data_IF_086577436574
#
_entry.id   IF_086577436574
#
_cell.length_a   1.000
_cell.length_b   1.000
_cell.length_c   1.000
_cell.angle_alpha   90.00
_cell.angle_beta   90.00
_cell.angle_gamma   90.00
#
_symmetry.space_group_name_H-M   'P 1'
#
loop_
_entity.id
_entity.type
_entity.pdbx_description
1 polymer ?
#
# COMPACT_ATOMS: atom_id res chain seq x y z
N UNK A 1 -19.62 -26.52 29.73
CA UNK A 1 -19.33 -25.10 29.16
C UNK A 1 -20.44 -24.23 30.07
N UNK A 2 -19.62 -23.50 30.80
CA UNK A 2 -20.40 -22.77 31.64
C UNK A 2 -20.95 -21.51 30.63
N UNK A 3 -22.00 -20.90 30.17
CA UNK A 3 -22.67 -20.07 29.30
C UNK A 3 -21.77 -18.33 29.90
N UNK A 4 -20.66 -18.23 29.64
CA UNK A 4 -20.18 -16.98 30.04
C UNK A 4 -20.91 -15.80 29.74
N UNK A 5 -21.18 -14.93 30.58
CA UNK A 5 -21.81 -13.60 30.24
C UNK A 5 -21.65 -12.87 29.37
N UNK A 6 -21.58 -12.56 28.10
CA UNK A 6 -21.49 -11.59 27.13
C UNK A 6 -21.73 -9.97 27.05
N UNK A 7 -22.60 -9.71 28.06
CA UNK A 7 -23.02 -8.65 28.64
C UNK A 7 -21.79 -8.17 29.58
N UNK A 8 -21.50 -8.37 30.57
CA UNK A 8 -20.29 -7.73 31.40
C UNK A 8 -18.67 -7.49 30.94
N UNK A 9 -18.52 -8.33 29.79
CA UNK A 9 -17.03 -8.41 29.41
C UNK A 9 -17.52 -7.19 28.42
N UNK A 10 -18.26 -7.05 27.12
CA UNK A 10 -18.67 -6.35 26.07
C UNK A 10 -18.50 -4.37 26.73
N UNK A 11 -19.20 -4.53 28.37
CA UNK A 11 -19.06 -3.18 29.27
C UNK A 11 -17.78 -2.46 29.73
N UNK A 12 -16.75 -3.52 30.02
CA UNK A 12 -15.59 -3.73 30.61
C UNK A 12 -14.90 -3.22 29.17
N UNK A 13 -14.91 -3.59 27.95
CA UNK A 13 -14.54 -2.89 26.61
C UNK A 13 -14.63 -1.61 26.60
N UNK A 14 -16.06 -1.04 26.49
CA UNK A 14 -16.48 0.30 26.39
C UNK A 14 -15.81 0.89 27.69
N UNK A 15 -15.59 0.32 28.53
CA UNK A 15 -14.89 1.45 29.74
C UNK A 15 -13.74 1.55 29.09
N UNK A 16 -12.95 0.61 28.89
CA UNK A 16 -11.45 0.85 28.06
C UNK A 16 -11.17 1.84 27.25
N UNK A 17 -11.96 1.58 26.18
CA UNK A 17 -12.49 3.04 25.19
C UNK A 17 -12.30 4.06 25.76
N UNK A 18 -13.19 4.17 27.14
CA UNK A 18 -13.82 5.59 27.32
C UNK A 18 -12.46 5.43 28.31
N UNK A 19 -11.56 5.58 29.07
CA UNK A 19 -10.48 5.22 29.88
C UNK A 19 -9.43 5.46 28.98
N UNK A 20 -9.75 5.24 28.07
CA UNK A 20 -8.23 5.13 26.70
C UNK A 20 -8.23 6.91 26.37
N UNK A 21 -9.59 7.03 25.85
CA UNK A 21 -10.16 8.27 25.57
C UNK A 21 -9.75 9.78 26.54
N UNK A 22 -10.03 9.78 27.54
CA UNK A 22 -10.18 10.30 28.72
C UNK A 22 -8.63 10.27 29.54
N UNK A 23 -7.78 9.37 29.00
CA UNK A 23 -6.72 9.65 29.22
C UNK A 23 -5.71 10.25 28.21
N UNK A 24 -5.63 9.81 26.59
CA UNK A 24 -4.63 10.62 25.82
C UNK A 24 -5.27 11.61 25.61
N UNK A 25 -6.33 11.76 25.71
CA UNK A 25 -6.93 13.10 25.04
C UNK A 25 -7.53 14.41 25.96
N UNK A 26 -7.27 14.05 27.57
CA UNK A 26 -7.38 14.95 28.68
C UNK A 26 -8.49 14.84 28.62
N UNK A 27 -9.40 14.19 28.76
CA UNK A 27 -11.35 14.47 28.31
C UNK A 27 -11.51 13.87 30.01
N UNK A 28 -12.99 14.01 30.02
CA UNK A 28 -13.25 13.54 31.43
C UNK A 28 -14.99 12.86 31.24
N UNK A 29 -15.13 12.19 30.11
CA UNK A 29 -16.22 11.86 29.67
C UNK A 29 -16.71 10.43 30.35
N UNK A 30 -17.77 10.59 31.01
CA UNK A 30 -18.32 8.98 31.62
C UNK A 30 -18.99 7.79 31.07
N UNK A 31 -18.53 6.82 31.49
CA UNK A 31 -19.17 5.47 31.07
C UNK A 31 -20.80 5.40 30.30
N UNK A 32 -21.77 6.33 30.59
CA UNK A 32 -22.62 6.51 30.46
C UNK A 32 -22.55 6.95 29.11
N UNK A 33 -22.12 7.64 28.92
CA UNK A 33 -21.60 8.78 27.33
C UNK A 33 -21.23 7.61 26.20
N UNK A 34 -20.90 6.58 26.69
CA UNK A 34 -20.38 5.73 25.43
C UNK A 34 -21.03 5.37 24.37
N UNK A 35 -22.91 5.44 24.54
CA UNK A 35 -23.32 5.07 23.29
C UNK A 35 -23.75 6.76 22.31
N UNK A 36 -23.38 7.67 23.28
CA UNK A 36 -23.48 9.16 22.43
C UNK A 36 -21.88 9.61 21.93
N UNK A 37 -20.65 9.02 22.30
CA UNK A 37 -19.75 9.07 22.02
C UNK A 37 -19.80 8.21 20.44
N UNK A 38 -20.22 7.11 20.72
CA UNK A 38 -19.59 6.03 20.12
C UNK A 38 -20.89 5.06 19.50
N UNK A 39 -21.78 6.25 18.43
CA UNK A 39 -23.08 5.40 17.77
C UNK A 39 -23.00 4.52 17.31
N UNK A 40 -21.71 4.37 16.57
CA UNK A 40 -21.33 3.39 15.07
C UNK A 40 -19.91 2.41 16.37
N UNK A 41 -20.48 1.42 16.67
CA UNK A 41 -20.10 0.29 17.36
C UNK A 41 -18.90 -0.44 16.27
N UNK A 42 -18.89 -0.29 15.04
CA UNK A 42 -18.16 -0.59 13.69
C UNK A 42 -17.03 0.21 13.63
N UNK A 43 -17.26 1.38 13.64
CA UNK A 43 -16.33 3.00 13.35
C UNK A 43 -15.96 3.85 14.65
N UNK A 44 -15.54 3.46 15.37
CA UNK A 44 -14.88 3.62 17.06
C UNK A 44 -13.37 4.17 16.49
N UNK A 45 -13.09 5.40 16.66
CA UNK A 45 -11.46 5.77 15.87
C UNK A 45 -11.34 6.32 17.76
N UNK A 46 -10.08 5.78 17.57
CA UNK A 46 -8.99 5.55 18.77
C UNK A 46 -7.98 6.74 18.75
N UNK A 47 -7.24 6.50 17.34
CA UNK A 47 -6.43 7.90 17.18
C UNK A 47 -6.54 8.48 15.40
N UNK A 48 -5.81 9.88 15.86
CA UNK A 48 -6.10 10.33 14.45
C UNK A 48 -5.17 11.31 14.56
N UNK A 49 -4.06 11.35 13.22
CA UNK A 49 -2.93 12.38 13.20
C UNK A 49 -2.99 12.45 11.96
N UNK A 50 -2.05 13.52 11.34
CA UNK A 50 -1.40 14.04 10.16
C UNK A 50 -0.10 13.83 10.01
N UNK A 51 0.45 13.55 8.69
CA UNK A 51 1.84 13.57 8.55
C UNK A 51 2.75 14.66 8.91
N UNK A 52 4.11 14.83 9.20
CA UNK A 52 4.23 15.96 9.47
C UNK A 52 4.50 17.77 8.38
N UNK A 53 4.51 16.87 7.37
CA UNK A 53 3.95 18.15 6.00
C UNK A 53 2.30 18.32 5.79
N UNK A 54 1.50 17.66 6.57
CA UNK A 54 -0.01 17.60 6.71
C UNK A 54 -0.38 17.08 5.60
N UNK A 55 0.15 16.33 4.44
CA UNK A 55 -0.62 15.41 3.49
C UNK A 55 -1.12 14.32 3.34
N UNK A 56 -1.12 13.25 4.27
CA UNK A 56 -1.72 12.41 4.62
C UNK A 56 -2.27 12.31 5.85
N UNK A 57 -3.19 11.70 6.16
CA UNK A 57 -4.03 11.25 7.77
C UNK A 57 -3.91 9.97 8.27
N UNK A 58 -3.80 9.76 9.19
CA UNK A 58 -3.30 8.70 9.70
C UNK A 58 -4.29 8.54 11.02
N UNK A 59 -5.02 7.44 10.79
CA UNK A 59 -6.49 7.30 11.36
C UNK A 59 -6.27 5.58 12.19
N UNK A 60 -6.53 5.35 13.56
CA UNK A 60 -7.28 4.07 14.22
C UNK A 60 -8.18 3.72 14.62
N UNK A 61 -9.12 2.78 14.45
CA UNK A 61 -10.04 2.26 14.39
C UNK A 61 -10.49 0.91 15.30
N UNK A 62 -11.18 0.89 15.94
CA UNK A 62 -11.84 -0.22 16.50
C UNK A 62 -13.10 -0.72 16.07
N UNK A 63 -13.26 -2.12 15.40
CA UNK A 63 -15.14 -2.30 15.24
C UNK A 63 -14.95 -3.62 16.53
N UNK A 64 -16.25 -3.34 16.73
CA UNK A 64 -16.76 -3.78 18.24
C UNK A 64 -17.57 -5.06 17.76
N UNK A 65 -18.16 -4.92 17.04
CA UNK A 65 -18.86 -5.93 16.51
C UNK A 65 -18.22 -7.30 15.06
N UNK A 66 -17.42 -6.78 14.41
CA UNK A 66 -16.47 -7.97 14.02
C UNK A 66 -15.05 -8.28 14.87
N UNK A 67 -14.79 -7.51 16.27
CA UNK A 67 -13.45 -7.60 16.38
C UNK A 67 -12.43 -7.73 16.20
N UNK A 68 -12.29 -6.56 14.99
CA UNK A 68 -10.94 -6.15 14.56
C UNK A 68 -10.48 -4.81 14.81
N UNK A 69 -9.30 -4.38 14.49
CA UNK A 69 -8.82 -2.90 14.63
C UNK A 69 -8.36 -2.65 13.51
N UNK A 70 -8.10 -1.55 12.85
CA UNK A 70 -7.80 -1.26 11.75
C UNK A 70 -7.19 -0.09 11.42
N UNK A 71 -5.61 0.11 10.92
CA UNK A 71 -4.97 1.56 10.98
C UNK A 71 -5.79 1.71 9.03
N UNK A 72 -5.81 2.92 8.84
CA UNK A 72 -6.05 3.71 7.97
C UNK A 72 -4.78 5.16 7.53
N UNK A 73 -4.93 5.14 6.47
CA UNK A 73 -3.83 6.28 5.60
C UNK A 73 -5.28 6.83 4.38
N UNK A 74 -4.97 7.89 4.66
CA UNK A 74 -6.25 8.20 3.53
C UNK A 74 -7.13 7.85 3.66
N UNK A 75 -7.81 7.39 4.51
CA UNK A 75 -9.15 6.43 4.55
C UNK A 75 -8.66 4.70 3.51
N UNK A 76 -8.06 4.47 3.49
CA UNK A 76 -7.08 3.41 2.51
C UNK A 76 -7.06 2.43 3.72
N UNK A 77 -7.48 1.30 4.14
CA UNK A 77 -7.03 0.40 4.88
C UNK A 77 -5.77 -0.29 4.57
N UNK A 78 -4.66 -0.20 5.32
CA UNK A 78 -3.39 -0.80 5.33
C UNK A 78 -3.19 -1.95 5.99
N UNK A 79 -3.80 -2.06 7.18
CA UNK A 79 -3.10 -3.54 7.97
C UNK A 79 -4.44 -2.81 8.92
N UNK A 80 -5.18 -4.34 8.97
CA UNK A 80 -6.44 -5.03 9.83
C UNK A 80 -6.59 -6.26 10.23
N UNK A 81 -6.23 -6.30 11.82
CA UNK A 81 -6.03 -7.47 12.03
C UNK A 81 -7.71 -7.83 12.89
N UNK A 82 -8.03 -9.08 13.36
CA UNK A 82 -8.89 -9.98 13.89
C UNK A 82 -8.43 -10.92 14.95
N UNK A 83 -9.02 -10.50 16.28
CA UNK A 83 -9.11 -10.93 17.57
C UNK A 83 -10.06 -12.56 17.81
N UNK A 84 -10.55 -12.57 16.48
CA UNK A 84 -11.59 -13.91 16.28
C UNK A 84 -10.83 -14.95 15.25
N UNK A 85 -11.01 -15.74 16.01
CA UNK A 85 -9.85 -17.14 15.73
C UNK A 85 -10.60 -18.51 15.78
N UNK A 86 -10.58 -19.92 14.96
CA UNK A 86 -10.95 -20.78 15.10
C UNK A 86 -11.26 -21.66 16.72
N UNK A 87 -9.85 -21.20 17.30
CA UNK A 87 -9.98 -21.51 18.65
C UNK A 87 -9.92 -20.86 19.38
N UNK A 88 -10.31 -19.29 19.29
CA UNK A 88 -10.76 -18.17 20.45
C UNK A 88 -12.30 -18.63 20.60
N UNK A 89 -12.58 -18.50 21.44
CA UNK A 89 -13.99 -17.97 22.02
C UNK A 89 -14.31 -16.64 21.86
N UNK A 90 -15.49 -16.02 21.57
CA UNK A 90 -15.84 -15.37 21.57
C UNK A 90 -15.30 -14.06 22.46
N UNK A 91 -16.07 -14.71 23.87
CA UNK A 91 -15.32 -14.19 25.53
C UNK A 91 -14.31 -13.46 25.23
N UNK A 92 -13.28 -14.55 24.80
CA UNK A 92 -11.53 -14.79 24.79
C UNK A 92 -10.96 -13.14 23.92
N UNK A 93 -12.01 -13.20 22.94
CA UNK A 93 -11.74 -11.80 21.97
C UNK A 93 -11.83 -11.03 22.64
N UNK A 94 -13.07 -10.48 23.19
CA UNK A 94 -13.44 -9.44 23.76
C UNK A 94 -12.29 -8.98 25.22
N UNK A 95 -11.95 -9.94 25.92
CA UNK A 95 -10.90 -10.08 26.71
C UNK A 95 -9.25 -9.52 25.97
N UNK A 96 -9.03 -9.62 24.94
CA UNK A 96 -8.39 -9.86 23.88
C UNK A 96 -7.91 -8.47 23.56
N UNK A 97 -9.01 -7.83 23.30
CA UNK A 97 -9.23 -6.11 23.00
C UNK A 97 -9.31 -5.93 23.87
N UNK A 98 -9.76 -6.06 25.25
CA UNK A 98 -9.52 -5.05 26.10
C UNK A 98 -8.30 -4.74 26.85
N UNK A 99 -7.39 -6.04 26.82
CA UNK A 99 -6.28 -5.72 27.00
C UNK A 99 -5.16 -4.75 26.24
N UNK A 100 -5.60 -5.17 24.96
CA UNK A 100 -4.37 -4.42 23.77
C UNK A 100 -5.01 -2.92 23.80
N UNK A 101 -6.61 -2.38 23.94
CA UNK A 101 -6.87 -1.13 24.33
C UNK A 101 -5.86 -0.47 25.37
N UNK A 102 -5.34 -1.07 27.07
CA UNK A 102 -5.01 -0.99 27.99
C UNK A 102 -3.53 -0.59 27.60
N UNK A 103 -3.14 -1.69 26.96
CA UNK A 103 -1.85 -1.32 26.35
C UNK A 103 -0.86 -0.87 25.39
N UNK A 104 -2.48 -0.39 24.39
CA UNK A 104 -1.84 0.92 23.69
C UNK A 104 -1.47 2.18 24.18
N UNK A 105 -0.94 2.91 23.61
CA UNK A 105 -0.64 4.18 23.45
C UNK A 105 -1.21 5.29 22.22
N UNK A 106 -1.24 6.54 22.48
CA UNK A 106 -1.26 6.88 21.07
C UNK A 106 -0.12 6.97 19.92
N UNK A 107 1.18 7.02 20.34
CA UNK A 107 1.74 7.17 19.26
C UNK A 107 2.06 5.70 18.84
N UNK A 108 1.81 4.40 19.07
CA UNK A 108 1.80 3.23 18.82
C UNK A 108 0.60 3.03 17.86
N UNK A 109 -0.23 4.05 17.66
CA UNK A 109 -1.48 3.62 17.22
C UNK A 109 -1.39 4.25 16.01
N UNK A 110 -0.98 5.60 16.04
CA UNK A 110 -0.53 5.85 14.93
C UNK A 110 0.97 5.83 14.39
N UNK A 111 1.87 5.00 14.55
CA UNK A 111 2.76 4.38 14.32
C UNK A 111 2.61 3.43 13.34
N UNK A 112 3.01 3.87 12.10
CA UNK A 112 2.83 3.11 10.53
C UNK A 112 3.65 2.26 10.03
N UNK A 113 3.34 0.99 9.89
CA UNK A 113 4.46 0.30 9.27
C UNK A 113 4.94 0.46 8.16
N UNK A 114 6.05 0.54 7.29
CA UNK A 114 6.42 0.97 5.91
C UNK A 114 6.19 -0.62 5.29
N UNK A 115 6.28 -1.17 5.47
CA UNK A 115 5.80 -2.60 4.25
C UNK A 115 4.35 -2.90 4.17
N UNK A 116 3.60 -2.28 5.15
CA UNK A 116 1.79 -2.20 5.01
C UNK A 116 1.91 -1.01 4.01
N UNK A 117 1.91 0.04 4.35
CA UNK A 117 1.89 1.55 3.59
C UNK A 117 2.56 1.14 2.18
N UNK A 118 3.79 0.54 1.97
CA UNK A 118 3.85 0.39 0.87
C UNK A 118 3.32 -0.74 -0.31
N UNK A 119 2.89 -1.53 0.84
CA UNK A 119 1.69 -2.95 -0.34
C UNK A 119 0.24 -2.07 -0.40
N UNK A 120 0.27 -1.39 0.45
CA UNK A 120 -1.51 -0.90 0.55
C UNK A 120 -1.44 0.51 -0.64
N UNK A 121 -0.58 1.79 -0.83
CA UNK A 121 -0.29 2.73 -0.98
C UNK A 121 1.14 2.94 -1.69
N UNK A 122 1.78 2.17 -2.47
CA UNK A 122 3.30 2.27 -2.35
C UNK A 122 3.54 3.52 -2.62
N UNK A 123 3.44 4.17 -1.19
CA UNK A 123 4.35 5.16 -0.60
C UNK A 123 5.32 4.37 0.55
N UNK A 124 6.27 5.22 0.25
CA UNK A 124 7.76 5.13 1.49
C UNK A 124 7.83 6.50 2.74
N UNK A 125 8.33 6.13 3.66
CA UNK A 125 8.49 7.23 4.88
C UNK A 125 9.79 7.77 4.46
N UNK A 126 9.86 9.04 4.63
CA UNK A 126 11.26 9.65 4.83
C UNK A 126 11.76 9.97 6.57
N UNK A 127 12.85 10.18 6.66
CA UNK A 127 13.40 10.25 8.13
C UNK A 127 12.69 11.72 8.76
N UNK A 128 12.11 12.65 7.78
CA UNK A 128 11.55 13.45 8.94
C UNK A 128 9.95 13.22 9.18
N UNK A 129 9.21 11.67 8.87
CA UNK A 129 8.21 11.01 8.66
C UNK A 129 7.04 11.54 8.10
N UNK A 130 7.47 11.74 6.86
CA UNK A 130 6.73 12.29 5.70
C UNK A 130 6.20 11.01 4.58
N UNK A 131 4.87 10.96 4.36
CA UNK A 131 4.86 9.92 3.15
C UNK A 131 5.22 10.61 1.88
N UNK A 132 5.44 9.37 0.93
CA UNK A 132 6.13 10.16 -0.59
C UNK A 132 6.27 8.73 -1.71
N UNK A 133 5.74 9.21 -2.85
CA UNK A 133 5.84 8.35 -3.83
C UNK A 133 7.22 8.12 -3.85
N UNK A 134 7.88 6.83 -4.13
CA UNK A 134 9.33 7.21 -4.67
C UNK A 134 9.17 7.37 -5.68
N UNK A 135 8.19 7.14 -6.99
CA UNK A 135 8.48 7.23 -8.24
C UNK A 135 7.84 8.92 -9.01
N UNK A 136 6.93 9.48 -8.28
CA UNK A 136 6.94 10.69 -8.30
C UNK A 136 7.66 12.20 -9.02
N UNK A 137 9.06 11.43 -8.88
CA UNK A 137 10.26 12.51 -8.88
C UNK A 137 10.65 11.72 -10.43
N UNK A 138 11.20 13.08 -11.40
CA UNK A 138 11.79 12.45 -12.55
C UNK A 138 13.44 12.25 -12.56
N UNK A 139 13.77 11.22 -11.93
CA UNK A 139 15.71 10.93 -11.86
C UNK A 139 16.56 11.54 -12.50
N UNK A 140 15.90 11.33 -14.30
CA UNK A 140 17.13 11.21 -15.04
C UNK A 140 16.86 12.54 -15.86
N UNK A 141 15.51 13.53 -15.60
CA UNK A 141 15.50 14.38 -15.92
C UNK A 141 14.98 14.40 -17.41
N UNK A 142 14.47 13.38 -17.73
CA UNK A 142 13.88 13.08 -19.83
C UNK A 142 12.20 13.99 -19.34
N UNK A 143 11.52 14.46 -18.54
CA UNK A 143 10.31 14.90 -18.38
C UNK A 143 8.95 14.04 -18.15
N UNK A 144 9.79 13.24 -17.57
CA UNK A 144 8.41 12.04 -17.18
C UNK A 144 8.72 11.32 -15.87
N UNK A 145 8.34 11.54 -14.80
CA UNK A 145 8.02 10.72 -13.76
C UNK A 145 8.44 9.38 -13.81
N UNK A 146 9.17 8.98 -13.11
CA UNK A 146 9.77 7.20 -12.85
C UNK A 146 8.60 6.68 -12.98
N UNK A 147 7.44 6.85 -12.38
CA UNK A 147 5.76 5.85 -12.74
C UNK A 147 5.55 6.12 -14.02
N UNK A 148 5.57 6.88 -15.02
CA UNK A 148 5.23 6.44 -16.10
C UNK A 148 6.69 6.31 -17.38
N UNK A 149 8.26 6.06 -16.94
CA UNK A 149 8.94 5.74 -17.13
C UNK A 149 9.30 4.57 -17.28
N UNK A 150 9.30 3.71 -18.63
CA UNK A 150 9.58 2.06 -18.68
C UNK A 150 11.08 1.93 -18.77
N UNK A 151 11.82 2.68 -18.72
CA UNK A 151 13.28 3.09 -18.74
C UNK A 151 14.34 3.55 -17.89
N UNK A 152 14.53 2.72 -16.63
CA UNK A 152 15.22 3.41 -16.03
C UNK A 152 16.67 3.31 -16.31
N UNK A 153 17.35 3.30 -17.82
CA UNK A 153 18.40 3.73 -18.41
C UNK A 153 17.91 4.36 -19.51
N UNK A 154 17.90 4.98 -19.24
CA UNK A 154 18.58 6.56 -20.16
C UNK A 154 19.14 7.29 -19.70
N UNK A 155 20.10 7.43 -18.29
CA UNK A 155 20.80 8.25 -17.37
C UNK A 155 21.35 8.46 -18.86
N UNK A 156 21.12 10.04 -18.85
CA UNK A 156 22.33 10.75 -20.25
C UNK A 156 23.89 10.41 -19.29
N UNK A 157 24.20 9.40 -20.26
CA UNK A 157 25.79 9.44 -19.67
C UNK A 157 26.49 10.79 -20.37
N UNK A 158 27.30 11.26 -19.46
CA UNK A 158 28.09 12.56 -19.09
C UNK A 158 29.15 12.65 -19.81
N UNK A 159 28.63 12.76 -21.37
CA UNK A 159 29.50 13.10 -22.58
C UNK A 159 29.66 14.42 -23.02
N UNK A 160 30.78 15.36 -22.00
CA UNK A 160 31.73 16.19 -22.04
C UNK A 160 32.07 16.88 -20.56
N UNK A 161 33.44 16.75 -20.58
CA UNK A 161 34.16 18.38 -21.03
C UNK A 161 35.51 18.34 -21.27
N UNK A 162 35.98 16.52 -21.18
CA UNK A 162 37.11 16.14 -21.83
C UNK A 162 37.52 15.74 -23.39
N UNK A 163 37.55 16.86 -24.00
CA UNK A 163 37.92 16.86 -25.72
C UNK A 163 38.72 15.26 -25.45
N UNK A 164 38.39 14.57 -26.08
CA UNK A 164 39.66 13.31 -26.50
C UNK A 164 39.01 13.08 -27.86
N UNK A 165 39.81 13.67 -28.89
CA UNK A 165 40.18 13.92 -30.46
C UNK A 165 40.05 12.61 -30.76
N UNK A 166 39.45 12.01 -31.66
CA UNK A 166 39.90 11.33 -32.72
C UNK A 166 39.40 9.40 -32.14
N UNK A 167 37.92 8.82 -32.38
CA UNK A 167 38.06 8.30 -32.92
C UNK A 167 36.63 7.72 -33.55
N UNK A 168 36.27 8.39 -34.77
CA UNK A 168 34.81 7.91 -36.00
C UNK A 168 35.79 6.14 -36.25
N UNK A 169 35.02 5.78 -35.62
CA UNK A 169 35.03 4.28 -36.53
C UNK A 169 34.32 2.88 -35.75
N UNK A 170 33.23 2.23 -36.20
CA UNK A 170 32.34 1.62 -35.72
C UNK A 170 31.16 1.53 -34.66
N UNK A 171 30.41 2.48 -34.91
CA UNK A 171 29.02 2.16 -34.66
C UNK A 171 28.58 0.81 -35.72
N UNK A 172 28.48 -0.40 -35.12
CA UNK A 172 27.84 -1.90 -35.88
C UNK A 172 26.44 -1.27 -36.08
N UNK A 173 25.79 -0.70 -36.89
CA UNK A 173 23.95 -0.55 -37.11
C UNK A 173 23.55 -1.84 -36.99
N UNK A 174 22.90 -1.84 -35.51
CA UNK A 174 22.09 -2.89 -35.44
C UNK A 174 20.63 -2.63 -36.42
N UNK A 175 20.47 -3.67 -37.20
CA UNK A 175 19.45 -3.91 -38.28
C UNK A 175 18.20 -3.60 -37.48
N UNK A 176 17.12 -2.76 -38.05
CA UNK A 176 15.85 -2.34 -37.27
C UNK A 176 15.27 -3.54 -37.06
N UNK A 177 14.43 -3.50 -35.78
CA UNK A 177 12.98 -4.83 -35.55
C UNK A 177 12.39 -4.65 -36.46
N UNK A 178 11.48 -3.73 -36.80
CA UNK A 178 10.68 -3.36 -37.38
C UNK A 178 11.12 -3.67 -39.22
N UNK A 179 12.11 -3.65 -39.42
CA UNK A 179 12.68 -3.94 -40.71
C UNK A 179 12.91 -5.22 -40.64
N UNK A 180 13.30 -6.22 -39.56
CA UNK A 180 13.59 -7.50 -39.39
C UNK A 180 11.87 -8.25 -39.60
N UNK A 181 10.77 -8.00 -38.57
CA UNK A 181 9.64 -8.55 -39.00
C UNK A 181 9.25 -8.01 -40.31
N UNK A 182 9.68 -6.97 -41.25
CA UNK A 182 9.03 -7.02 -42.44
C UNK A 182 9.49 -7.79 -43.15
N UNK A 183 10.86 -8.10 -43.43
CA UNK A 183 11.43 -9.26 -43.93
C UNK A 183 10.84 -10.49 -43.62
N UNK A 184 10.64 -11.13 -42.45
CA UNK A 184 10.50 -12.15 -41.78
C UNK A 184 8.88 -12.49 -42.77
N UNK A 185 7.97 -11.60 -42.22
CA UNK A 185 6.49 -11.49 -43.42
C UNK A 185 6.63 -11.62 -44.60
N UNK A 186 7.60 -10.94 -45.29
CA UNK A 186 8.23 -10.92 -46.92
C UNK A 186 8.56 -12.64 -47.22
N UNK A 187 8.77 -13.15 -46.92
CA UNK A 187 9.91 -14.48 -46.29
C UNK A 187 8.58 -15.59 -46.53
N UNK A 188 7.32 -15.37 -45.13
CA UNK A 188 6.85 -16.14 -45.15
C UNK A 188 5.40 -16.19 -46.10
N UNK A 189 5.57 -15.11 -46.63
CA UNK A 189 4.54 -14.84 -48.05
C UNK A 189 4.70 -15.34 -49.43
N UNK A 190 6.47 -15.30 -49.71
CA UNK A 190 6.73 -16.46 -50.61
C UNK A 190 6.94 -17.76 -50.22
N UNK A 191 7.10 -18.31 -49.43
CA UNK A 191 7.36 -19.72 -49.27
C UNK A 191 5.89 -20.22 -49.36
N UNK A 192 4.60 -19.22 -48.95
CA UNK A 192 3.66 -20.00 -49.05
C UNK A 192 2.86 -19.61 -50.68
N UNK A 193 3.42 -19.09 -51.44
CA UNK A 193 2.99 -18.75 -53.07
C UNK A 193 4.05 -19.92 -53.42
N UNK A 194 5.21 -20.43 -53.35
CA UNK A 194 5.74 -21.42 -54.28
C UNK A 194 4.96 -23.10 -53.45
N UNK A 195 4.71 -23.41 -52.48
CA UNK A 195 4.24 -24.36 -52.02
C UNK A 195 2.27 -24.24 -53.30
N UNK A 196 2.07 -23.22 -53.16
CA UNK A 196 0.44 -23.19 -53.97
C UNK A 196 0.88 -23.31 -55.21
N UNK A 197 2.07 -23.03 -55.96
CA UNK A 197 2.16 -23.59 -57.18
C UNK A 197 2.59 -24.73 -57.35
N UNK A 198 3.63 -25.71 -56.47
CA UNK A 198 4.10 -26.94 -56.36
C UNK A 198 2.61 -27.86 -56.65
N UNK A 199 1.87 -27.40 -55.93
CA UNK A 199 0.47 -28.42 -55.40
C UNK A 199 -0.59 -27.90 -57.05
N UNK A 200 -0.08 -27.19 -57.96
CA UNK A 200 -0.81 -27.06 -59.01
C UNK A 200 0.04 -27.93 -60.58
N UNK A 201 0.97 -28.33 -59.90
CA UNK A 201 1.10 -29.41 -61.35
C UNK A 201 1.43 -30.67 -61.22
N UNK A 202 0.87 -31.29 -60.36
CA UNK A 202 0.54 -32.64 -59.45
C UNK A 202 -1.33 -33.28 -59.85
N UNK A 203 -1.76 -32.53 -60.81
CA UNK A 203 -2.95 -33.32 -61.37
C UNK A 203 -3.52 -33.22 -62.43
#
# INVERSE_FOLDING_TARGET
>A
EELENQSPLLEDLKRAIVDYSNYEFSESNSYEDFDKLYPDLSHIGLAYTETPDGKHSIQYEVNLEEKTWTQYVDNVAIRTESFVEEDISNSQAIKDMTEAIKMSSFDDLVAVDEEDLKQALGLEIDDDGNFYDPLAKDLDNDGIPDRYDNDFKDSDYFESTYDVEDNLHAREEKPSILGQISKFKSEEEKDKNQEKSEKGQER
#
